data_IF_360870703737
#
_entry.id   IF_360870703737
#
_cell.length_a   1.000
_cell.length_b   1.000
_cell.length_c   1.000
_cell.angle_alpha   90.00
_cell.angle_beta   90.00
_cell.angle_gamma   90.00
#
_symmetry.space_group_name_H-M   'P 1'
#
loop_
_entity.id
_entity.type
_entity.pdbx_description
1 polymer ?
#
# COMPACT_ATOMS: atom_id res chain seq x y z
N UNK A 1 -12.05 14.28 15.66
CA UNK A 1 -12.97 12.81 15.92
C UNK A 1 -11.63 12.36 16.91
N UNK A 2 -11.74 12.37 18.84
CA UNK A 2 -10.17 12.10 19.41
C UNK A 2 -10.61 10.70 19.57
N UNK A 3 -10.03 9.47 19.42
CA UNK A 3 -10.26 8.44 19.88
C UNK A 3 -9.31 8.14 21.46
N UNK A 4 -9.62 8.54 22.42
CA UNK A 4 -9.49 8.25 24.02
C UNK A 4 -9.20 6.17 24.05
N UNK A 5 -8.58 6.57 24.88
CA UNK A 5 -8.25 5.18 25.75
C UNK A 5 -8.51 4.00 25.25
N UNK A 6 -8.27 3.14 23.77
CA UNK A 6 -8.58 1.50 23.43
C UNK A 6 -6.54 1.30 24.09
N UNK A 7 -6.78 0.46 24.64
CA UNK A 7 -5.51 -0.55 24.89
C UNK A 7 -5.02 -0.64 23.66
N UNK A 8 -3.88 0.03 23.27
CA UNK A 8 -2.88 -0.16 22.01
C UNK A 8 -2.47 -1.53 21.73
N UNK A 9 -3.18 -2.05 20.60
CA UNK A 9 -2.48 -3.78 20.43
C UNK A 9 -1.26 -2.88 20.12
N UNK A 10 -0.85 -4.15 20.88
CA UNK A 10 0.93 -4.00 20.91
C UNK A 10 1.04 -5.81 19.95
N UNK A 11 2.00 -5.29 19.20
CA UNK A 11 2.36 -6.40 18.20
C UNK A 11 4.00 -6.75 18.93
N UNK A 12 4.13 -8.43 18.96
CA UNK A 12 5.65 -8.97 19.22
C UNK A 12 6.44 -8.99 18.62
N UNK A 13 7.30 -8.38 18.12
CA UNK A 13 8.34 -8.36 17.09
C UNK A 13 9.60 -9.42 17.88
N UNK A 14 9.73 -10.63 16.77
CA UNK A 14 10.88 -11.35 17.09
C UNK A 14 10.76 -12.45 17.27
N UNK A 15 9.01 -13.35 17.54
CA UNK A 15 9.17 -14.63 18.48
C UNK A 15 9.20 -15.50 17.03
N UNK A 16 9.51 -16.45 17.87
CA UNK A 16 10.04 -17.57 16.83
C UNK A 16 8.85 -17.97 16.16
N UNK A 17 9.07 -18.29 14.66
CA UNK A 17 7.84 -18.37 13.64
C UNK A 17 6.98 -17.04 13.31
N UNK A 18 7.36 -16.09 13.87
CA UNK A 18 6.87 -14.49 13.55
C UNK A 18 6.99 -14.39 12.26
N UNK A 19 6.48 -13.43 11.46
CA UNK A 19 7.02 -13.00 10.41
C UNK A 19 6.33 -11.40 10.41
N UNK A 20 7.10 -10.36 10.70
CA UNK A 20 6.56 -8.79 10.29
C UNK A 20 6.19 -8.75 8.84
N UNK A 21 4.59 -7.83 8.40
CA UNK A 21 3.81 -8.32 7.62
C UNK A 21 4.24 -6.10 7.06
N UNK A 22 3.86 -6.26 6.15
CA UNK A 22 3.97 -4.61 5.53
C UNK A 22 2.66 -3.58 6.28
N UNK A 23 1.74 -4.87 6.76
CA UNK A 23 0.63 -4.10 7.31
C UNK A 23 0.79 -3.77 8.52
N UNK A 24 1.79 -4.67 9.37
CA UNK A 24 2.27 -4.57 10.87
C UNK A 24 3.36 -3.36 10.56
N UNK A 25 4.32 -3.34 9.95
CA UNK A 25 4.92 -1.65 9.62
C UNK A 25 3.77 -0.73 9.56
N UNK A 26 3.18 -0.27 8.88
CA UNK A 26 2.29 0.26 8.20
C UNK A 26 1.99 0.91 9.70
N UNK A 27 0.99 -0.01 10.43
CA UNK A 27 0.02 0.21 11.44
C UNK A 27 0.91 0.46 12.66
N UNK A 28 1.88 0.38 13.11
CA UNK A 28 3.26 0.96 14.05
C UNK A 28 3.50 2.39 13.38
N UNK A 29 3.82 2.70 12.44
CA UNK A 29 4.36 3.58 11.44
C UNK A 29 3.47 4.85 11.82
N UNK A 30 1.94 4.68 11.73
CA UNK A 30 0.81 5.15 12.36
C UNK A 30 0.42 5.48 13.00
N UNK A 31 0.66 4.83 14.12
CA UNK A 31 1.03 4.70 15.37
C UNK A 31 -0.40 4.19 15.77
N UNK A 32 -0.79 3.51 15.36
CA UNK A 32 -2.14 2.43 15.51
C UNK A 32 -1.55 1.65 16.22
N UNK A 33 -0.43 0.39 16.07
CA UNK A 33 0.05 -0.38 16.81
C UNK A 33 1.53 -0.05 17.86
N UNK A 34 1.55 -0.64 18.99
CA UNK A 34 2.77 -0.74 19.83
C UNK A 34 3.87 -1.58 19.37
N UNK A 35 4.68 -1.31 19.23
CA UNK A 35 6.06 -2.39 19.32
C UNK A 35 6.20 -2.78 20.53
N UNK A 36 6.13 -4.16 20.71
CA UNK A 36 6.84 -4.71 21.98
C UNK A 36 8.03 -6.11 21.24
N UNK A 37 8.87 -6.03 21.86
CA UNK A 37 9.95 -7.07 21.51
C UNK A 37 9.87 -8.23 22.39
N UNK A 38 9.73 -9.15 21.10
CA UNK A 38 9.19 -10.60 22.11
C UNK A 38 10.10 -11.13 23.25
N UNK A 39 9.93 -11.85 24.84
CA UNK A 39 11.18 -12.03 25.21
C UNK A 39 11.88 -12.65 25.06
N UNK A 40 11.14 -14.16 24.13
CA UNK A 40 12.55 -14.86 23.98
C UNK A 40 13.25 -14.57 23.11
N UNK A 41 13.37 -13.42 22.08
CA UNK A 41 14.05 -13.29 21.30
C UNK A 41 15.20 -11.95 22.24
N UNK A 42 14.23 -11.33 22.94
CA UNK A 42 15.57 -10.72 23.77
C UNK A 42 15.99 -11.20 24.73
N UNK A 43 15.99 -12.67 25.22
CA UNK A 43 16.69 -13.52 25.81
C UNK A 43 17.79 -13.98 24.99
N UNK A 44 17.61 -14.23 23.68
CA UNK A 44 18.80 -14.77 22.90
C UNK A 44 19.75 -13.80 22.41
N UNK A 45 19.10 -12.41 22.54
CA UNK A 45 20.08 -11.63 22.20
C UNK A 45 21.40 -11.16 23.42
N UNK A 46 20.83 -11.25 25.00
CA UNK A 46 21.67 -11.53 25.64
C UNK A 46 22.49 -12.44 26.10
N UNK A 47 22.38 -13.17 25.23
CA UNK A 47 23.49 -14.57 25.43
C UNK A 47 24.52 -14.49 24.27
N UNK A 48 24.24 -13.68 23.55
CA UNK A 48 25.22 -13.24 22.68
C UNK A 48 26.72 -12.78 22.77
N UNK A 49 27.66 -13.22 22.22
CA UNK A 49 29.28 -13.20 22.96
C UNK A 49 29.47 -11.26 21.94
N UNK A 50 29.70 -10.51 21.85
CA UNK A 50 30.19 -9.20 21.74
C UNK A 50 31.35 -9.29 20.85
N UNK A 51 31.97 -8.78 19.80
CA UNK A 51 33.12 -9.02 19.19
C UNK A 51 33.79 -7.45 19.57
N UNK A 52 34.70 -7.57 19.95
CA UNK A 52 35.51 -6.46 20.54
C UNK A 52 35.79 -5.21 19.24
N UNK A 53 36.16 -5.93 18.17
CA UNK A 53 37.11 -4.75 17.25
C UNK A 53 36.69 -3.41 16.85
N UNK A 54 36.77 -2.10 17.10
CA UNK A 54 36.57 -1.02 16.38
C UNK A 54 36.38 -0.65 14.67
N UNK A 55 34.99 -0.16 14.46
CA UNK A 55 34.81 -0.03 12.99
C UNK A 55 35.52 0.97 12.33
N UNK A 56 35.88 1.09 11.14
CA UNK A 56 36.23 2.35 10.59
C UNK A 56 35.26 3.32 10.21
N UNK A 57 35.88 4.49 10.20
CA UNK A 57 34.54 5.59 9.90
C UNK A 57 34.22 5.72 8.39
N UNK A 58 33.07 6.15 7.43
CA UNK A 58 32.59 6.10 6.59
C UNK A 58 32.35 7.45 7.07
N UNK A 59 32.18 8.54 5.39
CA UNK A 59 31.92 9.75 5.32
C UNK A 59 30.29 9.97 5.52
N UNK A 60 29.98 11.13 6.24
CA UNK A 60 28.75 11.02 6.69
C UNK A 60 27.73 11.79 5.83
N UNK A 61 26.31 11.28 5.01
CA UNK A 61 25.72 12.25 4.14
C UNK A 61 24.25 12.38 5.19
N UNK A 62 24.29 13.20 5.95
CA UNK A 62 22.49 13.48 6.93
C UNK A 62 21.34 12.83 6.01
N UNK A 63 20.60 11.89 6.18
CA UNK A 63 19.50 11.27 5.68
C UNK A 63 18.48 11.50 7.15
N UNK A 64 17.31 12.30 6.46
CA UNK A 64 16.30 12.53 7.47
C UNK A 64 15.01 12.47 6.36
N UNK A 65 13.90 11.64 7.17
CA UNK A 65 12.78 11.01 7.02
C UNK A 65 11.62 12.01 7.16
N UNK A 66 10.59 11.59 6.34
CA UNK A 66 9.34 12.21 7.25
C UNK A 66 9.04 10.94 8.68
N UNK A 67 7.75 11.53 9.39
CA UNK A 67 7.74 11.01 10.69
C UNK A 67 7.26 9.16 10.91
N UNK A 68 6.52 8.97 9.69
CA UNK A 68 5.86 8.16 9.11
C UNK A 68 6.93 7.12 8.93
N UNK A 69 7.57 7.72 7.91
CA UNK A 69 9.35 6.86 6.84
C UNK A 69 10.08 6.37 8.01
N UNK A 70 10.46 7.12 9.05
CA UNK A 70 11.04 7.10 10.23
C UNK A 70 11.27 5.93 11.10
N UNK A 71 9.67 6.27 11.70
CA UNK A 71 9.06 4.94 12.18
C UNK A 71 8.88 4.02 11.96
N UNK A 72 8.48 3.95 10.39
CA UNK A 72 8.79 2.67 9.59
C UNK A 72 10.19 1.77 9.55
N UNK A 73 10.99 2.71 9.54
CA UNK A 73 12.60 2.28 9.03
C UNK A 73 12.87 2.25 10.58
N UNK A 74 12.58 2.45 12.05
CA UNK A 74 12.77 1.84 13.18
C UNK A 74 12.18 0.59 13.25
N UNK A 75 10.80 0.18 12.86
CA UNK A 75 10.57 -0.75 13.37
C UNK A 75 11.10 -2.17 12.35
N UNK A 76 11.61 -1.51 11.13
CA UNK A 76 12.16 -2.46 10.07
C UNK A 76 14.06 -2.71 11.11
N UNK A 77 14.48 -1.76 11.70
CA UNK A 77 15.96 -2.10 12.14
C UNK A 77 15.61 -2.72 13.28
N UNK A 78 14.93 -2.82 14.30
CA UNK A 78 14.27 -3.77 15.24
C UNK A 78 14.15 -5.18 14.90
N UNK A 79 13.15 -5.24 13.94
CA UNK A 79 13.18 -6.72 13.30
C UNK A 79 14.72 -7.03 12.64
N UNK A 80 15.36 -6.33 12.43
CA UNK A 80 16.79 -6.29 11.32
C UNK A 80 17.92 -7.38 12.84
N UNK A 81 18.07 -6.74 14.15
CA UNK A 81 18.08 -6.55 15.10
C UNK A 81 18.00 -8.06 15.44
N UNK A 82 16.26 -8.01 15.41
CA UNK A 82 16.34 -9.65 16.49
C UNK A 82 16.55 -10.76 15.21
N UNK A 83 16.43 -10.53 14.23
CA UNK A 83 16.72 -11.87 13.03
C UNK A 83 18.09 -12.28 12.61
N UNK A 84 19.29 -11.21 13.01
CA UNK A 84 20.29 -11.02 12.52
C UNK A 84 20.97 -12.32 13.33
N UNK A 85 22.09 -12.90 12.93
CA UNK A 85 22.88 -13.80 13.98
C UNK A 85 24.55 -13.61 14.36
N UNK A 86 24.42 -11.60 14.81
CA UNK A 86 25.30 -10.94 14.76
C UNK A 86 24.96 -10.76 16.25
N UNK A 87 26.18 -10.40 16.83
CA UNK A 87 26.54 -9.77 18.20
C UNK A 87 25.76 -8.73 18.96
N UNK A 88 24.38 -8.53 18.64
CA UNK A 88 23.75 -7.03 19.11
C UNK A 88 23.22 -7.06 20.28
N UNK A 89 23.42 -6.25 21.21
CA UNK A 89 23.52 -5.90 22.90
C UNK A 89 21.91 -5.78 22.87
N UNK A 90 21.47 -5.95 23.91
CA UNK A 90 19.71 -5.59 23.91
C UNK A 90 19.74 -4.11 24.17
N UNK A 91 20.47 -3.79 24.40
CA UNK A 91 20.21 -1.95 25.10
C UNK A 91 19.70 -1.23 23.89
N UNK A 92 20.29 -1.34 22.36
CA UNK A 92 19.83 -0.79 21.02
C UNK A 92 18.56 -1.17 20.80
N UNK A 93 18.20 -2.40 20.51
CA UNK A 93 16.29 -3.29 20.31
C UNK A 93 15.80 -2.23 21.48
N UNK A 94 15.91 -2.14 22.28
CA UNK A 94 15.08 -1.86 23.71
C UNK A 94 15.32 0.23 23.90
N UNK A 95 16.11 0.74 23.63
CA UNK A 95 16.03 2.11 23.22
C UNK A 95 15.31 2.47 22.01
N UNK A 96 15.44 1.25 20.99
CA UNK A 96 14.16 1.87 19.54
C UNK A 96 13.14 1.06 19.86
N UNK A 97 12.86 0.36 20.75
CA UNK A 97 11.49 -0.03 20.94
C UNK A 97 10.37 1.03 21.77
N UNK A 98 11.22 1.79 22.82
CA UNK A 98 11.04 2.97 23.94
C UNK A 98 10.91 4.53 22.87
N UNK A 99 11.87 4.20 21.69
CA UNK A 99 11.81 5.38 20.65
C UNK A 99 10.19 5.30 20.15
N UNK A 100 10.25 4.05 19.12
CA UNK A 100 8.80 3.84 18.36
C UNK A 100 7.69 4.26 19.28
N UNK A 101 7.58 3.88 20.62
CA UNK A 101 6.63 4.16 21.54
C UNK A 101 6.30 5.78 21.71
N UNK A 102 7.36 6.77 21.30
CA UNK A 102 6.97 7.85 21.72
C UNK A 102 6.12 8.55 20.65
N UNK A 103 4.98 10.16 20.36
CA UNK A 103 4.22 10.24 20.01
C UNK A 103 4.53 11.00 18.58
N UNK A 104 5.82 11.94 19.03
CA UNK A 104 6.49 12.74 17.59
C UNK A 104 7.98 12.75 17.47
N UNK A 105 8.75 13.54 16.87
CA UNK A 105 10.17 13.67 16.98
C UNK A 105 10.99 12.65 16.11
N UNK A 106 10.24 11.49 15.34
CA UNK A 106 11.22 11.03 14.38
C UNK A 106 11.44 11.52 13.24
N UNK A 107 10.96 12.90 12.76
CA UNK A 107 11.55 12.83 11.86
C UNK A 107 13.48 13.59 12.24
N UNK A 108 13.57 13.84 13.15
CA UNK A 108 14.75 14.23 13.84
C UNK A 108 15.71 13.14 13.63
N UNK A 109 15.59 12.16 13.22
CA UNK A 109 16.04 10.83 13.52
C UNK A 109 16.97 10.73 12.18
N UNK A 110 18.63 10.72 12.30
CA UNK A 110 19.38 11.18 11.22
C UNK A 110 19.83 9.16 11.03
N UNK A 111 19.58 8.78 9.48
CA UNK A 111 19.84 7.83 9.05
C UNK A 111 20.76 7.55 8.43
N UNK A 112 21.99 8.89 7.98
CA UNK A 112 22.73 9.31 7.03
C UNK A 112 24.10 8.17 7.64
N UNK A 113 23.93 8.03 8.85
CA UNK A 113 25.12 7.10 9.73
C UNK A 113 24.53 6.37 10.51
N UNK A 114 25.55 5.08 11.01
CA UNK A 114 25.34 4.58 12.36
C UNK A 114 25.47 5.54 13.75
N UNK A 115 26.04 6.06 13.96
CA UNK A 115 26.47 6.86 14.47
C UNK A 115 25.55 7.93 14.69
N UNK A 116 24.91 8.94 13.42
CA UNK A 116 24.49 10.05 13.60
C UNK A 116 22.91 9.31 14.03
N UNK A 117 22.45 7.86 13.77
CA UNK A 117 21.22 7.30 13.94
C UNK A 117 21.43 6.94 15.41
N UNK A 118 21.82 6.74 16.47
CA UNK A 118 22.31 6.31 17.52
C UNK A 118 22.31 7.80 18.50
N UNK A 119 22.73 8.67 17.78
CA UNK A 119 22.80 9.76 18.82
C UNK A 119 20.99 10.51 18.41
N UNK A 120 20.35 10.48 17.33
CA UNK A 120 19.43 10.96 17.52
C UNK A 120 18.62 10.26 18.21
N UNK A 121 18.70 8.92 18.34
CA UNK A 121 17.62 7.79 18.97
C UNK A 121 18.22 8.25 20.73
N UNK A 122 19.60 8.89 21.18
CA UNK A 122 19.35 8.46 22.42
C UNK A 122 19.19 10.33 23.07
N UNK A 123 18.93 11.01 21.63
CA UNK A 123 18.41 12.66 22.09
C UNK A 123 17.04 12.08 22.36
N UNK A 124 16.37 12.01 21.31
CA UNK A 124 14.83 11.37 21.46
C UNK A 124 14.51 10.47 22.38
N UNK A 125 15.39 9.77 23.26
CA UNK A 125 14.76 8.63 24.58
C UNK A 125 15.44 9.46 25.98
N UNK A 126 15.88 10.77 25.74
CA UNK A 126 16.65 11.63 27.05
C UNK A 126 17.64 10.92 27.82
N UNK A 127 18.10 9.58 26.63
CA UNK A 127 19.20 9.04 27.42
C UNK A 127 20.60 9.75 26.79
N UNK A 128 22.04 9.74 27.76
CA UNK A 128 23.00 10.18 27.42
C UNK A 128 24.07 8.78 26.49
N UNK A 129 24.63 9.08 25.88
CA UNK A 129 25.45 8.30 25.11
C UNK A 129 26.13 7.25 26.17
N UNK A 130 26.49 7.47 26.95
CA UNK A 130 26.97 6.87 28.14
C UNK A 130 26.38 6.06 28.74
N UNK A 131 24.92 6.07 28.66
CA UNK A 131 23.53 4.99 29.37
C UNK A 131 23.73 3.84 28.48
N UNK A 132 23.43 4.07 26.96
CA UNK A 132 23.59 3.31 25.82
C UNK A 132 24.84 2.45 25.67
N UNK A 133 26.12 3.19 25.94
CA UNK A 133 27.66 3.05 25.48
C UNK A 133 27.39 2.77 23.81
N UNK A 134 29.10 2.87 23.76
CA UNK A 134 29.28 2.36 21.81
C UNK A 134 28.90 1.63 21.63
N UNK A 135 28.05 2.03 19.89
CA UNK A 135 27.55 0.74 19.38
C UNK A 135 29.22 -0.18 18.88
N UNK A 136 28.87 -1.70 19.38
CA UNK A 136 29.74 -2.35 18.20
C UNK A 136 29.71 -2.22 17.26
N UNK A 137 30.62 -3.24 16.37
CA UNK A 137 31.19 -3.32 15.35
C UNK A 137 29.70 -4.10 14.41
N UNK A 138 29.27 -5.23 15.06
CA UNK A 138 28.16 -5.97 14.52
C UNK A 138 26.88 -5.21 14.92
N UNK A 139 26.65 -4.12 15.33
CA UNK A 139 25.44 -3.11 15.72
C UNK A 139 25.57 -2.36 14.16
N UNK A 140 26.77 -1.63 14.02
CA UNK A 140 27.27 -0.98 12.96
C UNK A 140 26.95 -1.95 11.79
N UNK A 141 27.31 -3.04 11.36
CA UNK A 141 27.42 -3.57 10.28
C UNK A 141 25.76 -4.59 10.21
N UNK A 142 24.91 -4.64 11.40
CA UNK A 142 23.50 -4.67 10.83
C UNK A 142 23.01 -3.44 10.49
N UNK A 143 22.81 -2.18 10.88
CA UNK A 143 22.56 -1.18 10.36
C UNK A 143 23.21 -0.72 8.85
N UNK A 144 24.63 -0.94 8.49
CA UNK A 144 24.92 -0.34 7.46
C UNK A 144 24.07 -1.17 6.31
N UNK A 145 23.79 -2.72 6.77
CA UNK A 145 23.61 -3.47 5.72
C UNK A 145 21.86 -4.22 5.50
N UNK A 146 20.96 -3.26 7.00
CA UNK A 146 19.50 -3.27 6.65
C UNK A 146 19.10 -2.27 5.68
N UNK A 147 19.72 -1.35 5.04
CA UNK A 147 19.11 -0.14 4.08
C UNK A 147 17.08 -0.01 4.25
N UNK A 148 17.34 0.28 5.91
CA UNK A 148 16.04 0.73 6.65
C UNK A 148 15.25 1.19 6.23
N UNK A 149 15.96 2.55 5.70
CA UNK A 149 15.26 3.54 5.17
C UNK A 149 14.22 3.17 3.77
N UNK A 150 14.76 2.54 3.04
CA UNK A 150 14.25 1.66 1.68
C UNK A 150 13.35 0.71 2.39
N UNK A 151 13.64 -0.15 3.43
CA UNK A 151 12.46 -1.42 3.06
C UNK A 151 11.47 -0.46 3.97
N UNK A 152 12.09 0.19 4.91
CA UNK A 152 10.61 1.15 5.49
C UNK A 152 9.45 1.72 4.54
N UNK A 153 9.83 2.40 3.70
CA UNK A 153 9.10 3.22 3.11
C UNK A 153 8.71 2.52 1.98
N UNK A 154 9.36 1.28 1.42
CA UNK A 154 8.51 0.05 0.84
C UNK A 154 7.67 -0.64 1.51
N UNK A 155 7.40 -0.97 2.44
CA UNK A 155 6.53 -1.65 3.09
C UNK A 155 5.53 -0.47 3.62
N UNK A 156 5.83 0.67 3.55
CA UNK A 156 4.21 1.45 3.96
C UNK A 156 3.58 1.74 2.07
N UNK A 157 4.65 1.72 1.13
CA UNK A 157 3.92 1.86 -0.29
C UNK A 157 3.08 0.65 -0.83
N UNK A 158 3.80 -0.86 -0.38
CA UNK A 158 3.12 -1.80 -0.37
C UNK A 158 1.88 -2.49 0.42
N UNK A 159 1.65 -1.81 1.40
CA UNK A 159 0.43 -1.82 2.67
C UNK A 159 -0.57 -0.57 1.85
N UNK A 160 0.08 0.36 1.75
CA UNK A 160 -1.09 1.12 0.72
C UNK A 160 -2.03 0.41 -0.99
N UNK A 161 -0.79 0.43 -1.35
CA UNK A 161 -0.91 -0.13 -2.80
C UNK A 161 -1.95 -1.41 -3.03
N UNK A 162 -1.52 -2.61 -1.82
CA UNK A 162 -2.65 -3.44 -1.76
C UNK A 162 -3.59 -3.47 -1.26
N UNK A 163 -3.88 -2.44 -0.39
CA UNK A 163 -5.20 -1.69 -0.70
C UNK A 163 -6.45 -1.66 -1.63
N UNK A 164 -5.37 0.00 -2.40
CA UNK A 164 -5.86 0.92 -3.46
C UNK A 164 -6.18 0.03 -4.77
N UNK A 165 -5.56 -1.64 -5.30
CA UNK A 165 -5.54 -2.40 -6.23
C UNK A 165 -7.21 -2.96 -6.01
N UNK A 166 -7.37 -3.32 -4.94
CA UNK A 166 -8.72 -3.93 -5.19
C UNK A 166 -9.93 -2.36 -4.88
N UNK A 167 -9.82 -1.85 -4.51
CA UNK A 167 -10.77 -0.72 -4.11
C UNK A 167 -11.18 0.56 -5.92
N UNK A 168 -9.40 0.44 -6.83
CA UNK A 168 -10.05 0.93 -8.29
C UNK A 168 -10.17 -0.65 -8.32
N UNK A 169 -10.42 -1.57 -8.84
CA UNK A 169 -11.79 -2.60 -9.41
C UNK A 169 -12.72 -2.38 -8.88
N UNK A 170 -13.33 -1.91 -7.78
CA UNK A 170 -14.40 -1.72 -7.12
C UNK A 170 -14.46 -0.30 -7.75
N UNK A 171 -14.20 0.85 -7.86
CA UNK A 171 -14.45 1.97 -8.05
C UNK A 171 -14.65 1.89 -9.78
N UNK A 172 -14.06 1.59 -9.73
CA UNK A 172 -13.70 1.22 -11.88
C UNK A 172 -15.25 0.37 -12.50
N UNK A 173 -15.92 -0.26 -11.55
CA UNK A 173 -17.25 -1.24 -11.16
C UNK A 173 -17.95 -0.36 -11.39
N UNK A 174 -18.16 0.24 -10.23
CA UNK A 174 -19.31 1.56 -9.71
C UNK A 174 -19.11 2.59 -11.14
N UNK A 175 -18.01 2.68 -11.94
CA UNK A 175 -18.26 3.71 -13.48
C UNK A 175 -18.44 3.22 -14.49
N UNK A 176 -18.47 1.97 -14.38
CA UNK A 176 -19.01 0.93 -15.70
C UNK A 176 -20.35 0.93 -15.38
N UNK A 177 -21.20 0.43 -13.82
CA UNK A 177 -22.43 0.70 -14.01
C UNK A 177 -22.97 2.29 -14.16
N UNK A 178 -22.64 3.29 -13.98
CA UNK A 178 -22.95 4.42 -13.76
C UNK A 178 -22.82 4.57 -15.81
N UNK A 179 -21.89 4.67 -16.26
CA UNK A 179 -21.89 4.53 -17.90
C UNK A 179 -23.12 3.33 -18.40
N UNK A 180 -23.38 2.71 -17.93
CA UNK A 180 -23.94 1.46 -18.64
C UNK A 180 -23.49 0.76 -19.30
N UNK A 181 -22.21 0.66 -19.13
CA UNK A 181 -20.99 -0.18 -19.94
C UNK A 181 -21.58 -2.15 -20.18
N UNK A 182 -21.34 -2.15 -20.94
CA UNK A 182 -21.67 -4.09 -21.66
C UNK A 182 -20.26 -4.28 -20.83
N UNK A 183 -20.84 -5.56 -20.04
CA UNK A 183 -19.86 -6.03 -18.72
C UNK A 183 -19.15 -7.23 -20.12
N UNK A 184 -19.26 -7.68 -21.15
CA UNK A 184 -18.73 -9.15 -21.97
C UNK A 184 -17.83 -7.94 -22.20
N UNK A 185 -17.01 -6.75 -22.26
CA UNK A 185 -15.81 -5.87 -22.51
C UNK A 185 -14.64 -6.88 -21.91
N UNK A 186 -15.03 -7.45 -20.69
CA UNK A 186 -14.23 -8.13 -19.67
C UNK A 186 -14.68 -9.56 -20.38
N UNK A 187 -15.00 -10.20 -21.06
CA UNK A 187 -14.54 -11.73 -21.63
C UNK A 187 -13.19 -11.87 -22.29
N UNK A 188 -12.22 -11.80 -21.90
CA UNK A 188 -10.86 -12.24 -21.80
C UNK A 188 -10.42 -13.51 -22.20
N UNK A 189 -10.21 -13.95 -23.11
CA UNK A 189 -9.92 -15.69 -23.54
C UNK A 189 -8.19 -15.43 -22.67
N UNK A 190 -8.27 -16.80 -22.04
CA UNK A 190 -6.98 -16.80 -21.98
C UNK A 190 -6.25 -17.64 -23.20
N UNK A 191 -5.18 -16.78 -23.18
CA UNK A 191 -4.06 -17.68 -24.61
C UNK A 191 -3.70 -19.19 -24.50
N UNK A 192 -4.58 -19.58 -25.47
CA UNK A 192 -4.33 -20.87 -25.77
C UNK A 192 -3.10 -22.02 -25.90
N UNK A 193 -1.55 -20.71 -25.85
CA UNK A 193 -0.36 -20.97 -25.39
C UNK A 193 0.06 -20.98 -24.21
N UNK A 194 -0.52 -21.15 -23.13
CA UNK A 194 -0.73 -20.95 -22.07
C UNK A 194 0.47 -19.60 -21.08
N UNK A 195 0.22 -18.84 -22.10
CA UNK A 195 1.20 -17.60 -21.72
C UNK A 195 0.45 -16.28 -21.57
N UNK A 196 -0.63 -16.58 -21.33
CA UNK A 196 -1.57 -15.54 -20.95
C UNK A 196 -1.44 -14.49 -19.52
N UNK A 197 -1.68 -13.47 -19.96
CA UNK A 197 -1.14 -12.61 -18.21
C UNK A 197 -2.29 -12.60 -17.38
N UNK A 198 -1.74 -13.34 -16.84
CA UNK A 198 -2.91 -13.63 -15.46
C UNK A 198 -3.29 -12.65 -15.02
N UNK A 199 -2.81 -11.88 -14.56
CA UNK A 199 -3.47 -9.84 -13.80
C UNK A 199 -4.37 -9.61 -14.58
N UNK A 200 -4.70 -9.50 -16.07
CA UNK A 200 -5.54 -8.94 -16.74
C UNK A 200 -6.75 -10.21 -16.89
N UNK A 201 -6.33 -11.41 -16.96
CA UNK A 201 -7.40 -12.16 -16.59
C UNK A 201 -8.10 -12.53 -15.68
N UNK A 202 -7.44 -11.80 -14.45
CA UNK A 202 -7.93 -12.28 -13.37
C UNK A 202 -8.85 -10.92 -12.74
N UNK A 203 -8.58 -9.46 -13.13
CA UNK A 203 -9.02 -8.16 -13.33
C UNK A 203 -10.56 -8.37 -14.07
N UNK A 204 -11.06 -9.50 -15.55
CA UNK A 204 -11.87 -9.03 -16.37
C UNK A 204 -13.19 -10.30 -15.37
N UNK A 205 -12.46 -11.34 -14.77
CA UNK A 205 -13.25 -12.14 -13.71
C UNK A 205 -13.73 -11.30 -12.58
N UNK A 206 -12.82 -10.81 -12.15
CA UNK A 206 -13.15 -9.85 -10.74
C UNK A 206 -14.29 -8.76 -11.23
N UNK A 207 -14.57 -8.10 -12.33
CA UNK A 207 -14.91 -7.21 -12.47
C UNK A 207 -16.10 -7.54 -13.17
N UNK A 208 -16.63 -8.79 -13.80
CA UNK A 208 -17.66 -9.28 -13.64
C UNK A 208 -18.22 -10.15 -12.54
N UNK A 209 -17.60 -10.62 -11.92
CA UNK A 209 -17.64 -10.62 -10.40
C UNK A 209 -18.37 -9.52 -9.64
N UNK A 210 -18.13 -8.38 -9.25
CA UNK A 210 -18.23 -6.87 -9.12
C UNK A 210 -19.92 -6.75 -9.70
N UNK A 211 -19.74 -6.79 -11.15
CA UNK A 211 -20.90 -6.18 -11.84
C UNK A 211 -22.03 -7.17 -12.33
N UNK A 212 -22.02 -8.93 -11.20
CA UNK A 212 -23.01 -9.94 -11.00
C UNK A 212 -23.86 -9.45 -10.63
N UNK A 213 -25.36 -9.35 -11.28
CA UNK A 213 -26.87 -9.11 -11.14
C UNK A 213 -27.18 -7.34 -10.96
N UNK A 214 -25.74 -6.60 -11.34
CA UNK A 214 -26.62 -5.51 -11.67
C UNK A 214 -27.49 -5.03 -12.84
N UNK A 215 -28.64 -3.99 -12.33
CA UNK A 215 -29.31 -3.92 -13.38
C UNK A 215 -28.85 -2.42 -14.03
N UNK A 216 -27.59 -1.81 -14.14
CA UNK A 216 -27.89 -0.46 -14.81
C UNK A 216 -26.19 -1.22 -16.11
N UNK A 217 -25.70 -2.20 -16.05
CA UNK A 217 -25.11 -2.73 -17.15
C UNK A 217 -25.58 -3.17 -18.16
N UNK A 218 -25.14 -3.59 -19.26
CA UNK A 218 -25.31 -3.95 -20.69
C UNK A 218 -26.03 -3.35 -21.28
N UNK A 219 -26.25 -2.01 -21.23
CA UNK A 219 -27.30 -1.17 -21.76
C UNK A 219 -26.63 0.28 -22.46
N UNK A 220 -25.49 0.39 -22.61
CA UNK A 220 -24.44 0.28 -23.71
C UNK A 220 -23.28 0.51 -24.29
N UNK A 221 -22.64 0.41 -25.39
CA UNK A 221 -21.54 -0.15 -25.49
C UNK A 221 -20.65 0.69 -24.84
N UNK A 222 -19.93 1.24 -24.39
CA UNK A 222 -18.59 2.19 -24.32
C UNK A 222 -17.69 1.17 -24.12
N UNK A 223 -16.61 1.57 -25.64
CA UNK A 223 -15.51 1.11 -25.44
C UNK A 223 -14.59 1.66 -24.82
N UNK A 224 -14.96 3.12 -24.10
CA UNK A 224 -13.46 3.22 -22.85
C UNK A 224 -13.82 2.78 -22.10
N UNK A 225 -14.36 1.28 -21.48
CA UNK A 225 -13.65 0.71 -20.51
C UNK A 225 -13.25 -0.58 -20.55
N UNK A 226 -13.03 -0.72 -21.74
CA UNK A 226 -12.20 -2.02 -22.62
C UNK A 226 -10.89 -1.89 -21.85
N UNK A 227 -10.33 -1.28 -21.77
CA UNK A 227 -9.04 -1.01 -21.14
C UNK A 227 -8.47 -1.51 -19.55
N UNK A 228 -9.81 -1.16 -19.03
CA UNK A 228 -9.64 -1.61 -17.45
C UNK A 228 -8.77 -2.93 -17.31
N UNK A 229 -9.00 -3.92 -18.15
CA UNK A 229 -8.26 -5.06 -17.86
C UNK A 229 -6.57 -4.94 -17.72
N UNK A 230 -6.00 -4.27 -19.36
CA UNK A 230 -4.86 -4.32 -19.28
C UNK A 230 -4.47 -3.24 -18.56
N UNK A 231 -4.69 -1.98 -18.04
CA UNK A 231 -4.10 -1.19 -17.22
C UNK A 231 -4.42 -1.58 -16.00
N UNK A 232 -5.08 -2.06 -15.16
CA UNK A 232 -5.66 -2.98 -13.80
C UNK A 232 -4.14 -3.76 -13.57
N UNK A 233 -4.43 -4.87 -14.69
CA UNK A 233 -3.42 -5.82 -14.72
C UNK A 233 -1.94 -5.81 -14.90
N UNK A 234 -1.27 -4.77 -15.60
CA UNK A 234 -0.39 -4.24 -15.58
C UNK A 234 -0.13 -3.88 -13.89
N UNK A 235 -0.74 -2.88 -13.42
CA UNK A 235 -0.26 -2.47 -12.37
C UNK A 235 -0.78 -3.57 -11.14
N UNK A 236 -1.39 -4.28 -11.18
CA UNK A 236 -1.12 -5.90 -9.99
C UNK A 236 -0.02 -6.82 -10.70
N UNK A 237 0.33 -6.59 -11.39
CA UNK A 237 1.83 -7.28 -11.48
C UNK A 237 2.78 -6.83 -10.97
N UNK A 238 3.03 -5.61 -11.15
CA UNK A 238 3.69 -4.35 -10.63
C UNK A 238 3.96 -4.40 -9.37
N UNK A 239 2.65 -4.77 -8.48
CA UNK A 239 2.11 -4.49 -7.09
C UNK A 239 2.92 -6.03 -6.68
N UNK A 240 2.68 -7.28 -7.13
CA UNK A 240 2.93 -8.14 -6.95
C UNK A 240 4.53 -8.68 -6.84
N UNK A 241 5.44 -7.98 -7.81
CA UNK A 241 6.76 -7.56 -7.83
C UNK A 241 7.04 -6.86 -6.44
N UNK A 242 6.65 -6.14 -6.37
CA UNK A 242 7.08 -5.19 -5.29
C UNK A 242 6.95 -5.95 -3.80
N UNK A 243 5.15 -6.44 -3.84
CA UNK A 243 4.98 -7.20 -2.83
C UNK A 243 5.84 -8.58 -1.89
N UNK A 244 6.66 -9.07 -3.24
CA UNK A 244 7.42 -10.42 -2.90
C UNK A 244 8.59 -9.82 -2.32
N UNK A 245 8.92 -8.59 -2.90
CA UNK A 245 10.07 -8.04 -2.57
C UNK A 245 10.06 -7.45 -0.97
N UNK A 246 9.14 -6.64 -0.50
CA UNK A 246 8.83 -6.09 0.63
C UNK A 246 8.65 -7.35 1.49
N UNK A 247 8.10 -8.40 1.23
CA UNK A 247 8.05 -9.64 2.44
C UNK A 247 9.43 -10.21 2.39
N UNK A 248 10.42 -10.31 1.46
CA UNK A 248 11.58 -11.06 1.57
C UNK A 248 12.02 -9.66 2.32
N UNK A 249 12.28 -8.47 2.02
CA UNK A 249 13.61 -7.74 2.45
C UNK A 249 12.87 -7.15 3.92
N UNK A 250 11.96 -6.97 4.12
CA UNK A 250 11.67 -7.18 6.02
C UNK A 250 12.22 -8.57 7.10
N UNK A 251 12.07 -9.94 6.21
CA UNK A 251 11.97 -10.89 7.17
C UNK A 251 13.78 -11.05 6.60
N UNK A 252 14.41 -10.69 5.65
CA UNK A 252 15.99 -10.87 5.17
C UNK A 252 16.78 -10.96 7.04
N UNK A 253 17.68 -11.79 7.41
CA UNK A 253 18.60 -12.30 8.24
C UNK A 253 20.02 -11.42 7.51
N UNK A 254 20.56 -10.69 8.42
CA UNK A 254 21.92 -9.83 8.58
C UNK A 254 22.64 -10.99 8.88
N UNK A 255 23.33 -11.44 7.83
CA UNK A 255 24.43 -12.51 8.05
C UNK A 255 26.30 -12.07 8.53
N UNK A 256 26.18 -11.61 9.61
CA UNK A 256 27.67 -11.12 9.94
C UNK A 256 28.22 -12.01 9.79
N UNK A 257 28.54 -13.39 10.19
CA UNK A 257 29.29 -14.30 9.72
C UNK A 257 29.88 -14.61 8.03
N UNK A 258 28.68 -14.31 7.55
CA UNK A 258 29.19 -14.50 6.02
C UNK A 258 29.75 -13.60 5.16
N UNK A 259 29.85 -12.57 5.88
CA UNK A 259 30.10 -11.38 5.30
C UNK A 259 31.75 -10.70 5.36
N UNK A 260 32.56 -11.27 6.29
CA UNK A 260 33.84 -11.64 6.48
C UNK A 260 34.73 -11.56 5.00
N UNK A 261 34.39 -12.13 4.25
CA UNK A 261 34.81 -12.38 2.59
C UNK A 261 34.43 -11.61 1.36
N UNK A 262 33.55 -10.64 1.70
CA UNK A 262 32.91 -10.18 0.26
C UNK A 262 32.82 -8.84 0.58
N UNK A 263 32.96 -7.88 -0.70
CA UNK A 263 32.88 -6.45 -0.85
C UNK A 263 31.69 -6.14 -0.62
N UNK A 264 31.11 -5.13 0.29
CA UNK A 264 29.57 -4.09 -0.08
C UNK A 264 29.33 -4.10 -1.44
N UNK A 265 28.38 -4.61 -1.73
CA UNK A 265 27.53 -4.38 -2.90
C UNK A 265 25.56 -3.45 -2.64
N UNK A 266 26.01 -2.95 -3.24
CA UNK A 266 24.58 -1.88 -3.52
C UNK A 266 23.51 -2.71 -4.78
N UNK A 267 23.75 -4.14 -4.82
CA UNK A 267 23.05 -4.66 -5.78
C UNK A 267 21.30 -4.89 -5.08
N UNK A 268 21.41 -4.62 -4.06
CA UNK A 268 19.77 -4.97 -3.33
C UNK A 268 19.39 -3.52 -2.82
N UNK A 269 19.53 -2.57 -2.42
CA UNK A 269 19.02 -1.46 -3.38
C UNK A 269 18.98 -1.01 -4.69
N UNK A 270 19.78 -0.81 -5.49
CA UNK A 270 19.16 -1.07 -7.48
C UNK A 270 18.02 -2.20 -7.27
N UNK A 271 18.22 -3.55 -7.35
CA UNK A 271 16.95 -4.11 -7.07
C UNK A 271 15.55 -3.67 -6.31
N UNK A 272 15.80 -3.01 -5.44
CA UNK A 272 14.24 -2.48 -4.98
C UNK A 272 14.01 -1.30 -6.14
N UNK A 273 15.08 -0.35 -6.21
CA UNK A 273 14.61 0.25 -7.25
C UNK A 273 14.48 0.07 -8.49
N UNK A 274 15.11 -0.62 -9.11
CA UNK A 274 14.39 -1.82 -10.28
C UNK A 274 13.01 -2.22 -10.08
N UNK A 275 12.63 -2.56 -9.01
CA UNK A 275 11.27 -2.63 -8.56
C UNK A 275 10.08 -1.91 -8.65
N UNK A 276 10.52 -0.76 -8.27
CA UNK A 276 9.65 0.23 -8.30
C UNK A 276 8.74 0.82 -9.58
N UNK A 277 9.66 0.76 -10.60
CA UNK A 277 9.76 1.73 -11.68
C UNK A 277 8.54 1.40 -12.40
N UNK A 278 8.52 -0.46 -13.01
CA UNK A 278 6.71 -0.48 -13.58
C UNK A 278 5.64 -0.38 -12.86
N UNK A 279 6.18 0.31 -11.74
CA UNK A 279 4.77 0.70 -10.37
C UNK A 279 4.07 2.02 -10.63
N UNK A 280 5.43 2.91 -10.71
CA UNK A 280 5.81 4.60 -10.97
C UNK A 280 4.79 4.48 -12.46
N UNK A 281 5.54 3.78 -13.52
CA UNK A 281 4.41 4.17 -14.41
C UNK A 281 2.58 3.32 -14.97
N UNK A 282 2.69 2.54 -14.06
CA UNK A 282 1.36 1.46 -14.24
C UNK A 282 0.47 2.47 -13.06
N UNK A 283 0.82 2.93 -12.19
CA UNK A 283 0.43 4.29 -11.39
C UNK A 283 -0.19 5.33 -11.82
N UNK A 284 0.98 5.68 -12.85
CA UNK A 284 0.01 7.38 -14.03
C UNK A 284 -0.89 6.51 -14.90
N UNK A 285 -0.68 5.47 -15.56
CA UNK A 285 -1.93 4.92 -16.43
C UNK A 285 -3.13 4.45 -15.49
N UNK A 286 -3.27 3.86 -14.48
CA UNK A 286 -4.21 3.87 -12.93
C UNK A 286 -4.88 5.36 -12.95
N UNK A 287 -3.93 6.55 -12.95
CA UNK A 287 -4.72 7.56 -13.17
C UNK A 287 -5.07 8.24 -13.77
N UNK A 288 -4.87 8.23 -15.02
CA UNK A 288 -5.22 8.64 -16.60
C UNK A 288 -6.37 7.98 -16.45
N UNK A 289 -6.82 6.52 -16.33
CA UNK A 289 -7.89 5.83 -17.06
C UNK A 289 -9.24 6.44 -15.88
N UNK A 290 -8.58 6.17 -14.61
CA UNK A 290 -9.45 6.84 -13.53
C UNK A 290 -10.41 8.28 -13.63
N UNK A 291 -9.23 9.49 -14.24
CA UNK A 291 -9.73 10.83 -14.17
C UNK A 291 -10.29 10.63 -15.41
N UNK A 292 -10.30 9.88 -16.67
CA UNK A 292 -11.39 9.63 -17.52
C UNK A 292 -12.56 9.11 -17.32
N UNK A 293 -12.75 8.14 -16.32
CA UNK A 293 -13.92 7.85 -16.25
C UNK A 293 -14.56 8.56 -14.99
N UNK A 294 -14.09 9.40 -14.06
CA UNK A 294 -13.93 10.35 -12.99
C UNK A 294 -15.26 11.42 -14.12
N UNK A 295 -14.44 12.00 -15.14
CA UNK A 295 -14.98 12.67 -16.06
C UNK A 295 -16.40 12.09 -17.03
N UNK A 296 -16.15 10.97 -17.24
CA UNK A 296 -17.70 10.43 -18.29
C UNK A 296 -18.55 10.13 -16.93
N UNK A 297 -18.49 10.00 -15.87
CA UNK A 297 -19.71 10.39 -14.81
C UNK A 297 -19.92 11.44 -14.33
N UNK A 298 -19.18 13.01 -14.20
CA UNK A 298 -19.61 13.95 -13.92
C UNK A 298 -20.90 14.51 -15.18
N UNK A 299 -20.36 14.03 -16.52
CA UNK A 299 -21.22 14.12 -17.57
C UNK A 299 -22.69 13.52 -17.88
N UNK A 300 -22.47 12.62 -16.70
CA UNK A 300 -24.05 11.55 -16.55
C UNK A 300 -24.68 12.72 -15.83
N UNK A 301 -24.45 13.92 -14.85
CA UNK A 301 -25.50 14.43 -14.00
C UNK A 301 -26.43 15.07 -14.82
N UNK A 302 -27.46 15.09 -14.57
CA UNK A 302 -28.62 16.22 -15.07
C UNK A 302 -28.83 17.44 -14.63
N UNK A 303 -28.04 17.92 -13.24
CA UNK A 303 -27.94 18.75 -12.77
C UNK A 303 -27.42 19.54 -13.03
N UNK A 304 -27.12 20.89 -13.34
CA UNK A 304 -26.11 22.22 -14.24
C UNK A 304 -25.31 22.31 -12.89
N UNK A 305 -25.79 22.87 -12.17
CA UNK A 305 -25.16 22.98 -11.17
C UNK A 305 -24.52 22.16 -10.24
N UNK A 306 -24.67 20.69 -10.19
CA UNK A 306 -23.72 20.00 -9.36
C UNK A 306 -22.83 19.33 -10.36
N UNK A 307 -23.23 19.68 -11.52
CA UNK A 307 -22.16 19.21 -12.79
C UNK A 307 -21.44 19.92 -12.74
N UNK A 308 -21.38 21.50 -12.78
CA UNK A 308 -20.42 22.83 -12.89
C UNK A 308 -19.64 22.39 -11.32
N UNK A 309 -20.21 21.87 -10.00
CA UNK A 309 -19.73 21.93 -8.82
C UNK A 309 -18.70 20.62 -8.93
N UNK A 310 -18.58 19.76 -9.58
CA UNK A 310 -17.98 18.24 -10.36
C UNK A 310 -17.14 18.62 -10.68
N UNK A 311 -17.05 19.21 -12.03
CA UNK A 311 -16.18 19.44 -13.01
C UNK A 311 -15.07 20.88 -12.22
N UNK A 312 -15.38 21.45 -11.91
CA UNK A 312 -14.68 22.63 -10.45
C UNK A 312 -13.49 21.55 -10.08
N UNK A 313 -14.01 20.43 -9.37
CA UNK A 313 -12.89 19.17 -8.57
C UNK A 313 -12.39 18.62 -9.15
N UNK A 314 -13.05 18.00 -10.58
CA UNK A 314 -11.85 16.97 -11.76
C UNK A 314 -11.22 17.97 -12.17
N UNK A 315 -10.93 19.78 -12.36
CA UNK A 315 -10.04 20.13 -13.09
C UNK A 315 -9.22 20.09 -11.55
N UNK A 316 -9.40 20.48 -10.30
CA UNK A 316 -8.03 20.75 -9.56
C UNK A 316 -7.54 19.03 -9.68
N UNK A 317 -8.18 17.84 -10.00
CA UNK A 317 -8.01 17.02 -9.94
C UNK A 317 -6.92 16.10 -11.34
N UNK A 318 -7.42 17.28 -12.64
CA UNK A 318 -6.24 17.50 -13.42
C UNK A 318 -4.80 17.90 -13.32
N UNK A 319 -5.15 18.61 -12.26
CA UNK A 319 -3.98 19.46 -12.00
C UNK A 319 -2.86 18.52 -10.99
N UNK A 320 -3.40 17.91 -10.34
CA UNK A 320 -3.18 16.71 -9.61
C UNK A 320 -1.91 15.64 -10.16
N UNK A 321 -3.21 15.15 -11.21
CA UNK A 321 -2.16 14.22 -12.08
C UNK A 321 -1.19 14.89 -13.11
N UNK A 322 -1.40 16.24 -13.52
CA UNK A 322 0.11 16.67 -14.11
C UNK A 322 1.20 16.89 -13.18
N UNK A 323 1.00 17.28 -11.74
CA UNK A 323 2.07 17.02 -10.77
C UNK A 323 2.54 15.58 -10.41
N UNK A 324 1.69 14.39 -10.73
CA UNK A 324 1.86 13.32 -10.34
C UNK A 324 2.92 12.71 -11.80
N UNK A 325 2.74 13.26 -12.50
CA UNK A 325 3.40 12.96 -14.22
C UNK A 325 4.92 13.34 -13.93
N UNK A 326 5.12 14.56 -13.36
CA UNK A 326 6.19 15.67 -12.63
C UNK A 326 7.19 14.23 -11.86
N UNK A 327 6.70 13.77 -11.18
CA UNK A 327 7.35 12.99 -10.23
C UNK A 327 7.45 11.55 -10.43
N UNK A 328 6.70 10.93 -11.79
CA UNK A 328 7.14 9.51 -12.19
C UNK A 328 8.23 10.04 -12.89
N UNK A 329 8.50 11.58 -13.22
CA UNK A 329 9.84 11.79 -14.38
C UNK A 329 10.42 12.19 -13.18
N UNK A 330 10.88 12.10 -12.05
CA UNK A 330 11.53 12.30 -11.08
C UNK A 330 12.24 11.06 -11.00
N UNK A 331 10.97 10.44 -10.21
CA UNK A 331 11.66 8.58 -10.39
C UNK A 331 12.49 8.05 -11.01
N UNK A 332 11.76 8.42 -12.74
CA UNK A 332 13.11 7.39 -13.63
C UNK A 332 13.77 7.90 -13.83
N UNK A 333 14.12 9.64 -13.24
CA UNK A 333 15.99 10.11 -13.83
C UNK A 333 16.77 10.00 -12.12
N UNK A 334 15.68 9.90 -10.86
CA UNK A 334 16.82 9.52 -10.12
C UNK A 334 17.33 8.13 -10.18
N UNK A 335 16.38 7.32 -10.48
CA UNK A 335 16.50 5.64 -10.61
C UNK A 335 17.86 5.46 -11.28
N UNK A 336 18.15 6.16 -12.40
CA UNK A 336 19.61 6.48 -13.12
C UNK A 336 20.46 6.71 -12.76
N UNK A 337 20.55 7.87 -12.56
CA UNK A 337 21.40 8.88 -11.45
C UNK A 337 22.19 8.16 -10.08
N UNK A 338 22.80 8.55 -9.58
CA UNK A 338 24.10 8.26 -8.40
C UNK A 338 23.09 8.81 -7.31
N UNK A 339 21.84 9.03 -7.53
CA UNK A 339 20.82 9.82 -6.22
C UNK A 339 20.23 9.12 -5.08
N UNK A 340 20.18 9.23 -3.95
CA UNK A 340 19.63 8.00 -2.88
C UNK A 340 18.84 7.31 -3.32
N UNK A 341 18.78 6.35 -2.98
CA UNK A 341 17.61 5.38 -3.35
C UNK A 341 16.58 5.71 -2.38
N UNK A 342 16.43 5.87 -1.44
CA UNK A 342 15.24 7.04 -0.47
C UNK A 342 14.61 7.43 -0.87
N UNK A 343 15.07 8.77 -1.49
CA UNK A 343 14.45 9.25 -2.57
C UNK A 343 13.26 9.31 -3.76
N UNK A 344 14.11 8.33 -4.34
CA UNK A 344 13.23 7.76 -5.13
C UNK A 344 11.90 7.09 -4.69
N UNK A 345 12.17 6.34 -3.58
CA UNK A 345 11.27 5.73 -2.68
C UNK A 345 10.09 7.02 -2.57
N UNK A 346 10.60 7.56 -1.69
CA UNK A 346 9.58 8.62 -1.06
C UNK A 346 9.03 9.64 -2.63
N UNK A 347 9.49 9.80 -3.58
CA UNK A 347 8.84 10.40 -4.91
C UNK A 347 7.74 9.33 -4.92
N UNK A 348 7.99 7.85 -4.87
CA UNK A 348 6.64 7.16 -5.32
C UNK A 348 5.83 7.35 -4.53
N UNK A 349 5.62 7.54 -3.20
CA UNK A 349 4.97 7.65 -2.00
C UNK A 349 4.01 8.63 -2.16
N UNK A 350 4.52 9.93 -2.55
CA UNK A 350 4.06 10.67 -2.84
C UNK A 350 3.21 10.77 -4.42
N UNK A 351 3.97 9.87 -5.31
CA UNK A 351 2.54 9.52 -6.53
C UNK A 351 1.25 8.42 -5.95
N UNK A 352 1.83 7.76 -4.63
CA UNK A 352 0.56 6.69 -4.19
C UNK A 352 -0.35 7.90 -3.77
N UNK A 353 0.08 9.14 -2.79
CA UNK A 353 -0.50 9.58 -1.85
C UNK A 353 -1.68 10.65 -3.16
N UNK A 354 -1.50 10.83 -4.16
CA UNK A 354 -1.89 11.45 -5.28
C UNK A 354 -2.90 10.35 -6.15
N UNK A 355 -2.00 9.84 -6.02
CA UNK A 355 -3.22 8.68 -7.04
C UNK A 355 -4.02 8.35 -6.08
N UNK A 356 -4.49 8.34 -5.20
CA UNK A 356 -5.20 8.32 -3.87
C UNK A 356 -6.63 9.12 -3.84
N UNK A 357 -5.79 10.31 -4.08
CA UNK A 357 -7.21 11.37 -4.21
C UNK A 357 -7.49 11.10 -5.51
N UNK A 358 -7.01 10.98 -7.10
CA UNK A 358 -7.73 11.02 -8.33
C UNK A 358 -8.88 9.83 -7.94
N UNK A 359 -8.67 8.95 -7.16
CA UNK A 359 -9.86 7.23 -7.15
C UNK A 359 -10.69 7.80 -6.17
N UNK A 360 -10.16 8.40 -5.67
CA UNK A 360 -11.51 9.23 -3.98
C UNK A 360 -12.31 10.06 -4.56
N UNK A 361 -12.03 10.92 -5.67
CA UNK A 361 -12.92 11.71 -6.53
C UNK A 361 -13.81 11.08 -7.54
N UNK A 362 -12.69 9.99 -8.11
CA UNK A 362 -14.01 9.17 -9.28
C UNK A 362 -15.16 8.09 -8.43
N UNK A 363 -14.58 7.70 -7.28
CA UNK A 363 -15.41 6.87 -6.04
C UNK A 363 -16.52 7.78 -5.90
N UNK A 364 -16.51 8.97 -5.32
CA UNK A 364 -17.63 10.25 -4.64
C UNK A 364 -18.57 10.68 -6.15
N UNK A 365 -18.37 10.77 -7.41
CA UNK A 365 -18.60 11.17 -8.29
C UNK A 365 -19.72 9.68 -8.89
N UNK A 366 -19.27 8.43 -9.06
CA UNK A 366 -19.92 7.57 -9.57
C UNK A 366 -20.57 6.91 -8.29
N UNK A 367 -20.06 7.05 -7.21
CA UNK A 367 -21.41 6.18 -6.07
C UNK A 367 -22.80 7.70 -5.99
N UNK A 368 -22.18 8.73 -5.99
CA UNK A 368 -23.56 10.01 -6.19
C UNK A 368 -24.12 9.74 -7.21
N UNK A 369 -23.91 9.70 -8.86
CA UNK A 369 -24.64 9.33 -9.58
C UNK A 369 -25.30 7.99 -9.72
N UNK A 370 -24.95 6.82 -8.88
CA UNK A 370 -25.68 5.87 -8.95
C UNK A 370 -26.63 6.28 -8.07
N UNK A 371 -26.86 6.79 -6.82
CA UNK A 371 -27.59 7.32 -5.45
C UNK A 371 -29.06 8.21 -6.18
N UNK A 372 -28.80 8.86 -7.22
CA UNK A 372 -29.55 9.78 -7.40
C UNK A 372 -30.35 9.13 -8.98
N UNK A 373 -29.77 7.79 -9.26
CA UNK A 373 -30.42 7.29 -10.51
C UNK A 373 -31.76 6.73 -9.89
N UNK A 374 -32.79 7.35 -10.57
CA UNK A 374 -34.58 6.96 -10.24
C UNK A 374 -34.78 5.68 -11.05
N UNK A 375 -33.75 4.89 -12.11
CA UNK A 375 -34.04 3.38 -12.31
C UNK A 375 -33.83 2.13 -11.77
N UNK A 376 -33.37 2.78 -10.49
CA UNK A 376 -33.16 2.20 -9.00
C UNK A 376 -34.31 2.04 -8.54
N UNK A 377 -35.25 1.06 -8.67
CA UNK A 377 -36.12 1.09 -7.50
C UNK A 377 -35.39 1.02 -6.22
N UNK A 378 -36.00 2.41 -5.63
CA UNK A 378 -35.69 2.75 -4.05
C UNK A 378 -35.83 1.43 -3.46
N UNK A 379 -35.22 0.93 -2.14
CA UNK A 379 -35.62 -0.36 -1.64
C UNK A 379 -36.84 0.61 -0.72
N UNK A 380 -38.02 -0.73 -1.13
CA UNK A 380 -39.03 -0.09 -0.12
C UNK A 380 -38.79 -0.23 1.61
N UNK A 381 -38.95 0.62 1.90
CA UNK A 381 -39.20 0.50 3.50
C UNK A 381 -40.63 0.25 3.83
N UNK A 382 -40.28 -1.10 4.26
CA UNK A 382 -41.43 -1.94 4.02
C UNK A 382 -42.78 -1.32 5.14
N UNK A 383 -43.45 -0.46 4.40
CA UNK A 383 -44.75 0.05 5.78
C UNK A 383 -45.20 -1.32 5.61
N UNK A 384 -44.99 -1.96 6.94
CA UNK A 384 -45.92 -2.61 7.82
C UNK A 384 -46.64 -2.56 8.28
N UNK A 385 -48.48 -2.44 8.31
CA UNK A 385 -49.09 -2.19 9.02
C UNK A 385 -50.65 -2.36 7.86
N UNK A 386 -51.24 -2.63 7.77
CA UNK A 386 -53.11 -2.14 6.93
C UNK A 386 -53.65 -3.50 6.76
N UNK A 387 -53.86 -4.63 6.88
CA UNK A 387 -54.81 -5.51 7.09
C UNK A 387 -56.15 -5.28 6.80
N UNK A 388 -56.73 -5.08 5.83
CA UNK A 388 -58.11 -5.54 5.93
C UNK A 388 -58.80 -6.12 4.40
N UNK A 389 -59.03 -6.48 3.91
CA UNK A 389 -59.91 -8.22 3.74
C UNK A 389 -60.66 -7.54 2.77
N UNK A 390 -60.33 -8.70 1.74
CA UNK A 390 -61.39 -9.77 1.14
C UNK A 390 -62.88 -8.93 -0.14
N UNK A 391 -62.52 -9.85 -1.53
CA UNK A 391 -63.52 -10.36 -1.83
C UNK A 391 -63.27 -11.35 -2.82
N UNK A 392 -63.61 -12.95 -3.04
CA UNK A 392 -63.23 -13.77 -4.07
C UNK A 392 -63.59 -13.40 -5.80
N UNK A 393 -63.36 -13.71 -6.24
CA UNK A 393 -63.26 -15.14 -7.29
C UNK A 393 -62.67 -14.79 -8.84
N UNK A 394 -62.48 -16.16 -9.60
CA UNK A 394 -62.09 -16.41 -10.72
C UNK A 394 -60.96 -17.29 -10.78
N UNK A 395 -61.68 -18.80 -10.97
CA UNK A 395 -60.67 -19.88 -11.42
C UNK A 395 -60.44 -19.11 -13.27
N UNK A 396 -59.41 -19.68 -13.30
CA UNK A 396 -59.50 -20.56 -14.62
C UNK A 396 -57.61 -21.10 -14.77
N UNK A 397 -56.85 -22.46 -14.43
CA UNK A 397 -55.98 -22.41 -15.31
C UNK A 397 -55.98 -23.41 -16.21
N UNK A 398 -54.73 -23.75 -17.11
CA UNK A 398 -54.69 -24.57 -17.93
C UNK A 398 -53.36 -24.89 -18.06
N UNK A 399 -52.33 -25.74 -17.58
CA UNK A 399 -50.92 -26.47 -17.53
C UNK A 399 -51.14 -27.47 -18.72
N UNK A 400 -49.62 -27.06 -19.35
CA UNK A 400 -49.43 -28.09 -20.70
C UNK A 400 -48.64 -29.31 -20.42
N UNK A 401 -48.97 -30.07 -20.69
CA UNK A 401 -47.84 -31.06 -20.52
C UNK A 401 -46.78 -31.41 -21.40
N UNK A 402 -45.99 -31.86 -21.33
CA UNK A 402 -44.65 -32.51 -21.89
C UNK A 402 -45.35 -33.68 -22.13
N UNK A 403 -44.58 -34.58 -23.11
CA UNK A 403 -44.75 -35.58 -23.52
C UNK A 403 -43.40 -36.18 -24.40
N UNK A 404 -42.32 -36.80 -23.91
CA UNK A 404 -41.33 -37.50 -24.77
C UNK A 404 -41.89 -38.36 -26.16
N UNK A 405 -40.23 -38.49 -27.04
CA UNK A 405 -40.50 -39.38 -27.50
C UNK A 405 -38.95 -39.81 -27.46
#
# INVERSE_FOLDING_TARGET
MAFDGGEGLSLLIGGKGSHLSSADVYAISRGLRKATIDPAALDKLSRSKASTTPPPSIESSSVFLTLEESRAALVVLLNKFLLSDAAVRPTLPLLIEQVLGLRSGHESVDFGSPHALITSLCCLSGKGPDDVGRANRDEIFVIERSAVPLVGILSILDCCLSALTKLSDVVAALSCEVARADAAVFDISPSGDGLSIKDETDVGGDMKALLFGSKLVGQSYLGAYSDIPAVHGSFRGALRSLHGRARVELNSSINARKAATGAVSHSREKALVAAVLPLALSIQSMSEISLARAKSCAASLNDQELQNLANEEIEKTCALLDALKVEVKLVLENSVSDSDSAVVLHYLYEIVMKFRKILAWEMAIAMYVIEIDDSIGKPELGEQGGTKLGVENGKLGKEKKRRKH
#
